data_IF_362855737840
#
_entry.id   IF_362855737840
#
_cell.length_a   1.000
_cell.length_b   1.000
_cell.length_c   1.000
_cell.angle_alpha   90.00
_cell.angle_beta   90.00
_cell.angle_gamma   90.00
#
_symmetry.space_group_name_H-M   'P 1'
#
loop_
_entity.id
_entity.type
_entity.pdbx_description
1 polymer ?
#
# COMPACT_ATOMS: atom_id res chain seq x y z
N UNK A 1 -20.13 25.04 45.68
CA UNK A 1 -20.04 25.26 44.26
C UNK A 1 -20.47 24.59 42.89
N UNK A 2 -21.92 25.34 42.41
CA UNK A 2 -21.67 25.54 40.99
C UNK A 2 -22.14 24.53 39.67
N UNK A 3 -22.99 24.32 39.78
CA UNK A 3 -23.50 23.73 38.19
C UNK A 3 -23.26 22.76 37.50
N UNK A 4 -23.90 21.81 36.73
CA UNK A 4 -23.77 21.23 35.68
C UNK A 4 -23.87 22.26 34.75
N UNK A 5 -23.59 21.97 33.55
CA UNK A 5 -24.12 21.60 32.35
C UNK A 5 -23.71 20.37 30.70
N UNK A 6 -24.35 19.34 30.44
CA UNK A 6 -24.15 18.66 29.16
C UNK A 6 -24.10 19.59 28.14
N UNK A 7 -24.20 19.63 26.83
CA UNK A 7 -24.29 20.29 25.44
C UNK A 7 -24.31 18.62 24.64
N UNK A 8 -25.04 17.59 24.36
CA UNK A 8 -26.16 17.85 23.29
C UNK A 8 -25.84 18.42 21.89
N UNK A 9 -25.83 17.59 20.79
CA UNK A 9 -25.97 17.27 19.29
C UNK A 9 -26.87 18.08 18.79
N UNK A 10 -26.69 19.06 17.38
CA UNK A 10 -27.47 19.05 16.49
C UNK A 10 -26.44 18.76 15.08
N UNK A 11 -27.32 17.50 14.32
CA UNK A 11 -26.92 17.91 13.03
C UNK A 11 -28.05 18.69 12.45
N UNK A 12 -28.11 18.77 11.57
CA UNK A 12 -28.71 19.26 10.20
C UNK A 12 -28.29 19.96 8.81
N UNK A 13 -28.75 18.76 7.78
CA UNK A 13 -28.21 19.20 6.52
C UNK A 13 -29.33 20.62 5.92
N UNK A 14 -28.34 20.92 4.88
CA UNK A 14 -29.81 21.67 3.81
C UNK A 14 -28.96 23.02 3.12
N UNK A 15 -28.14 22.88 2.03
CA UNK A 15 -28.42 23.24 0.51
C UNK A 15 -29.13 24.70 0.31
N UNK A 16 -28.83 25.20 -0.09
CA UNK A 16 -28.93 26.12 -1.61
C UNK A 16 -28.35 27.58 -1.27
N UNK A 17 -27.81 27.94 -3.16
CA UNK A 17 -27.86 28.94 -3.66
C UNK A 17 -28.64 30.41 -3.62
N UNK A 18 -28.64 31.20 -3.81
CA UNK A 18 -28.11 32.08 -4.88
C UNK A 18 -27.40 33.59 -4.69
N UNK A 19 -26.20 33.40 -5.58
CA UNK A 19 -25.98 34.75 -6.74
C UNK A 19 -26.15 36.09 -6.19
N UNK A 20 -24.81 36.66 -6.81
CA UNK A 20 -24.62 37.74 -6.57
C UNK A 20 -25.34 39.31 -6.04
N UNK A 21 -24.22 40.06 -5.70
CA UNK A 21 -23.57 41.39 -6.30
C UNK A 21 -23.00 42.49 -5.34
N UNK A 22 -21.96 43.16 -5.89
CA UNK A 22 -21.68 44.32 -6.02
C UNK A 22 -21.26 44.86 -4.67
N UNK A 23 -20.13 45.55 -4.73
CA UNK A 23 -19.77 46.20 -3.33
C UNK A 23 -17.92 46.52 -4.03
N UNK A 24 -17.91 47.55 -4.25
CA UNK A 24 -16.82 48.16 -5.24
C UNK A 24 -15.87 49.61 -3.74
N UNK A 25 -14.75 48.96 -3.70
CA UNK A 25 -13.60 49.63 -3.26
C UNK A 25 -12.47 49.75 -3.45
N UNK A 26 -11.79 50.43 -3.95
CA UNK A 26 -10.37 50.69 -4.73
C UNK A 26 -9.20 51.29 -3.69
N UNK A 27 -8.20 50.48 -3.85
CA UNK A 27 -7.17 50.80 -2.82
C UNK A 27 -5.94 50.46 -3.55
N UNK A 28 -4.91 51.10 -4.18
CA UNK A 28 -3.69 50.88 -5.03
C UNK A 28 -2.99 49.95 -4.08
N UNK A 29 -2.75 48.20 -4.10
CA UNK A 29 -1.92 47.87 -3.16
C UNK A 29 -1.27 47.33 -4.80
N UNK A 30 0.26 47.72 -4.40
CA UNK A 30 1.44 47.23 -4.88
C UNK A 30 1.07 45.83 -5.56
N UNK A 31 1.45 45.20 -6.43
CA UNK A 31 1.34 44.14 -7.07
C UNK A 31 2.48 43.29 -6.25
N UNK A 32 1.89 42.46 -5.38
CA UNK A 32 3.24 41.38 -5.23
C UNK A 32 3.65 40.79 -5.97
N UNK A 33 5.11 41.12 -6.82
CA UNK A 33 5.74 40.80 -7.30
C UNK A 33 5.80 39.57 -7.00
N UNK A 34 5.07 38.54 -8.17
CA UNK A 34 4.63 37.34 -8.37
C UNK A 34 6.28 36.13 -8.10
N UNK A 35 6.22 36.07 -7.03
CA UNK A 35 8.23 35.20 -6.42
C UNK A 35 7.36 34.21 -8.05
N UNK A 36 8.73 33.95 -8.68
CA UNK A 36 8.89 32.84 -9.73
C UNK A 36 7.83 31.77 -9.20
N UNK A 37 6.73 31.14 -9.74
CA UNK A 37 6.16 29.84 -9.23
C UNK A 37 7.29 29.03 -9.48
N UNK A 38 7.52 28.07 -8.34
CA UNK A 38 8.66 27.18 -8.21
C UNK A 38 8.04 26.22 -9.49
N UNK A 39 8.91 26.39 -10.69
CA UNK A 39 8.33 25.56 -12.20
C UNK A 39 8.15 24.16 -11.77
N UNK A 40 7.17 23.60 -11.80
CA UNK A 40 7.06 21.40 -10.88
C UNK A 40 8.55 21.45 -11.25
N UNK A 41 9.30 21.10 -10.56
CA UNK A 41 10.29 20.29 -10.04
C UNK A 41 10.23 19.04 -11.01
N UNK A 42 9.85 19.31 -12.54
CA UNK A 42 10.03 18.23 -13.25
C UNK A 42 11.17 17.20 -12.17
N UNK A 43 11.11 16.45 -11.25
CA UNK A 43 10.99 15.12 -10.64
C UNK A 43 11.75 14.26 -12.13
N UNK A 44 13.36 14.19 -12.04
CA UNK A 44 13.80 13.70 -13.60
C UNK A 44 13.94 12.52 -12.94
N UNK A 45 12.21 11.49 -13.00
CA UNK A 45 11.88 10.68 -13.07
C UNK A 45 11.78 10.06 -14.22
N UNK A 46 13.10 9.54 -14.96
CA UNK A 46 13.23 9.64 -15.84
C UNK A 46 12.24 8.00 -16.39
N UNK A 47 11.78 7.91 -17.70
CA UNK A 47 10.66 7.49 -17.72
C UNK A 47 11.26 5.66 -17.57
N UNK A 48 12.28 5.15 -17.46
CA UNK A 48 12.61 3.67 -16.66
C UNK A 48 12.25 3.28 -14.99
N UNK A 49 12.55 4.58 -14.37
CA UNK A 49 12.51 4.63 -12.96
C UNK A 49 11.10 4.66 -12.55
N UNK A 50 10.08 5.28 -13.00
CA UNK A 50 8.43 5.46 -13.34
C UNK A 50 7.97 4.24 -13.59
N UNK A 51 8.73 3.57 -14.92
CA UNK A 51 8.59 2.03 -15.05
C UNK A 51 8.76 1.09 -13.75
N UNK A 52 9.76 0.89 -13.23
CA UNK A 52 10.20 0.34 -12.70
C UNK A 52 9.37 0.74 -11.05
N UNK A 53 9.33 1.51 -10.61
CA UNK A 53 8.08 2.21 -9.40
C UNK A 53 6.47 1.36 -9.83
N UNK A 54 6.25 1.57 -10.65
CA UNK A 54 5.06 1.20 -11.50
C UNK A 54 5.15 -0.72 -11.29
N UNK A 55 6.16 -1.23 -11.68
CA UNK A 55 6.43 -2.56 -11.23
C UNK A 55 6.37 -3.55 -9.87
N UNK A 56 7.16 -1.94 -9.01
CA UNK A 56 7.63 -2.76 -7.62
C UNK A 56 6.16 -2.15 -6.88
N UNK A 57 4.90 -1.39 -7.13
CA UNK A 57 3.66 -1.28 -6.66
C UNK A 57 2.70 -2.22 -7.28
N UNK A 58 2.75 -2.60 -8.30
CA UNK A 58 2.81 -3.81 -8.77
C UNK A 58 2.85 -5.58 -8.18
N UNK A 59 3.84 -5.51 -7.94
CA UNK A 59 4.45 -6.78 -7.11
C UNK A 59 4.37 -6.52 -5.70
N UNK A 60 4.15 -5.60 -4.87
CA UNK A 60 3.80 -5.42 -3.65
C UNK A 60 2.09 -6.02 -3.32
N UNK A 61 1.24 -5.46 -4.35
CA UNK A 61 -0.17 -5.93 -4.45
C UNK A 61 -0.15 -7.31 -4.76
N UNK A 62 0.60 -8.10 -5.66
CA UNK A 62 0.90 -9.23 -5.68
C UNK A 62 1.19 -10.05 -4.63
N UNK A 63 1.88 -9.52 -3.81
CA UNK A 63 2.24 -10.19 -2.73
C UNK A 63 1.00 -10.22 -1.75
N UNK A 64 0.13 -8.97 -1.47
CA UNK A 64 -0.82 -8.82 -0.63
C UNK A 64 -1.86 -10.06 -1.09
N UNK A 65 -1.71 -9.76 -2.01
CA UNK A 65 -2.83 -11.00 -3.01
C UNK A 65 -2.35 -12.52 -2.65
N UNK A 66 -1.14 -12.71 -2.91
CA UNK A 66 -0.49 -14.17 -2.22
C UNK A 66 -1.16 -14.77 -0.70
N UNK A 67 -0.76 -13.72 0.19
CA UNK A 67 -0.98 -13.76 1.21
C UNK A 67 -2.03 -14.42 1.81
N UNK A 68 -3.12 -13.25 0.94
CA UNK A 68 -5.00 -13.80 0.97
C UNK A 68 -5.23 -15.36 0.03
N UNK A 69 -4.73 -15.36 -1.02
CA UNK A 69 -4.55 -16.83 -1.52
C UNK A 69 -3.99 -18.06 -0.74
N UNK A 70 -3.31 -17.71 -0.18
CA UNK A 70 -2.89 -18.62 0.75
C UNK A 70 -3.62 -18.64 1.99
N UNK A 71 -3.87 -17.72 2.91
CA UNK A 71 -4.84 -17.85 3.94
C UNK A 71 -6.03 -18.71 3.69
N UNK A 72 -6.49 -18.48 2.25
CA UNK A 72 -7.50 -19.14 1.87
C UNK A 72 -7.53 -20.30 1.38
N UNK A 73 -6.24 -20.75 0.65
CA UNK A 73 -6.01 -22.07 0.84
C UNK A 73 -5.87 -23.12 1.97
N UNK A 74 -5.45 -22.62 2.76
CA UNK A 74 -5.07 -22.91 4.11
C UNK A 74 -6.63 -23.59 5.16
N UNK A 75 -7.59 -22.54 5.15
CA UNK A 75 -8.43 -22.24 5.72
C UNK A 75 -9.75 -23.81 5.52
N UNK A 76 -9.00 -24.18 3.78
CA UNK A 76 -9.88 -25.47 3.03
C UNK A 76 -10.66 -26.50 4.34
N UNK A 77 -11.51 -27.23 4.08
CA UNK A 77 -12.05 -28.04 5.42
C UNK A 77 -11.15 -29.40 4.54
N UNK A 78 -10.78 -29.22 3.30
CA UNK A 78 -10.29 -30.75 2.83
C UNK A 78 -8.81 -30.52 2.68
N UNK A 79 -7.64 -30.99 3.23
CA UNK A 79 -6.11 -30.65 3.49
C UNK A 79 -5.55 -31.51 2.26
N UNK A 80 -5.84 -32.33 1.60
CA UNK A 80 -5.14 -32.54 0.19
C UNK A 80 -5.72 -31.67 -1.05
N UNK A 81 -6.79 -30.84 -1.01
CA UNK A 81 -6.64 -29.97 -1.99
C UNK A 81 -6.67 -28.28 -1.64
N UNK A 82 -6.21 -27.94 -0.07
CA UNK A 82 -5.16 -27.12 0.45
C UNK A 82 -3.93 -26.97 -0.09
N UNK A 83 -3.23 -28.74 0.35
CA UNK A 83 -2.25 -28.48 -0.05
C UNK A 83 -1.61 -28.51 -1.73
N UNK A 84 -2.57 -28.65 -2.26
CA UNK A 84 -2.35 -28.72 -4.08
C UNK A 84 -2.63 -27.35 -4.12
N UNK A 85 -3.69 -26.51 -3.86
CA UNK A 85 -3.73 -25.27 -4.11
C UNK A 85 -3.03 -24.33 -3.58
N UNK A 86 -2.38 -24.49 -2.25
CA UNK A 86 -1.10 -23.95 -1.74
C UNK A 86 0.48 -24.06 -2.86
N UNK A 87 0.41 -25.32 -3.30
CA UNK A 87 1.46 -25.27 -4.09
C UNK A 87 1.51 -24.75 -5.47
N UNK A 88 0.45 -25.06 -6.05
CA UNK A 88 0.06 -24.13 -7.21
C UNK A 88 0.10 -22.51 -7.25
N UNK A 89 -0.12 -21.97 -5.94
CA UNK A 89 -0.12 -20.66 -5.64
C UNK A 89 1.56 -20.14 -5.39
N UNK A 90 2.27 -21.00 -4.20
CA UNK A 90 3.52 -21.07 -4.15
C UNK A 90 4.62 -20.84 -6.16
N UNK A 91 4.14 -21.83 -6.80
CA UNK A 91 4.75 -21.80 -8.17
C UNK A 91 4.46 -20.13 -9.05
N UNK A 92 3.23 -19.90 -8.66
CA UNK A 92 2.46 -18.67 -9.46
C UNK A 92 3.30 -17.94 -9.01
N UNK A 93 3.44 -17.40 -7.29
CA UNK A 93 4.29 -16.76 -7.15
C UNK A 93 5.87 -16.22 -7.24
N UNK A 94 6.26 -17.71 -6.86
CA UNK A 94 7.56 -17.69 -7.30
C UNK A 94 8.25 -17.56 -8.57
N UNK A 95 7.09 -17.90 -9.59
CA UNK A 95 7.41 -17.10 -11.34
C UNK A 95 7.14 -15.16 -10.72
N UNK A 96 6.58 -14.84 -10.40
CA UNK A 96 6.25 -13.47 -10.15
C UNK A 96 7.77 -13.08 -9.54
N UNK A 97 8.37 -13.98 -8.53
CA UNK A 97 8.97 -12.68 -7.49
C UNK A 97 10.30 -13.13 -8.60
N UNK A 98 10.28 -14.43 -9.47
CA UNK A 98 11.69 -14.07 -10.40
C UNK A 98 11.94 -12.75 -11.56
N UNK A 99 10.57 -13.12 -12.24
CA UNK A 99 10.28 -12.00 -13.00
C UNK A 99 10.62 -10.59 -12.30
N UNK A 100 10.08 -10.24 -11.23
CA UNK A 100 10.34 -8.78 -10.09
C UNK A 100 11.63 -8.86 -9.82
N UNK A 101 12.60 -9.98 -9.23
CA UNK A 101 14.24 -9.74 -9.05
C UNK A 101 14.94 -9.79 -10.36
N UNK A 102 14.91 -10.38 -11.71
CA UNK A 102 14.96 -9.96 -12.55
C UNK A 102 14.86 -8.39 -13.17
N UNK A 103 13.72 -7.62 -13.02
CA UNK A 103 13.16 -6.46 -13.58
C UNK A 103 14.18 -5.62 -12.86
N UNK A 104 14.37 -5.91 -11.40
CA UNK A 104 15.51 -5.65 -10.06
C UNK A 104 16.84 -5.15 -10.75
N UNK A 105 17.48 -6.64 -11.19
CA UNK A 105 18.84 -6.52 -11.72
C UNK A 105 18.77 -5.55 -13.17
N UNK A 106 17.73 -5.36 -13.53
CA UNK A 106 17.67 -4.47 -14.92
C UNK A 106 17.88 -3.56 -15.07
N UNK A 107 16.98 -2.57 -13.63
CA UNK A 107 17.32 -1.43 -13.51
C UNK A 107 17.85 -1.15 -12.83
N UNK A 108 18.93 -2.12 -11.88
CA UNK A 108 20.24 -1.62 -10.88
C UNK A 108 21.04 -1.55 -11.71
N UNK A 109 21.04 -2.81 -12.73
CA UNK A 109 22.39 -2.59 -13.66
C UNK A 109 22.36 -0.90 -14.78
N UNK A 110 21.20 -0.34 -14.94
CA UNK A 110 20.57 0.76 -15.75
C UNK A 110 21.57 2.06 -14.54
N UNK A 111 21.22 1.89 -13.41
CA UNK A 111 21.59 2.61 -12.18
C UNK A 111 22.89 2.62 -11.97
N UNK A 112 23.73 1.89 -12.63
CA UNK A 112 24.94 1.26 -12.34
C UNK A 112 25.47 1.00 -10.89
N UNK A 113 24.25 0.23 -9.95
CA UNK A 113 24.25 -0.16 -8.71
C UNK A 113 25.03 -1.24 -8.54
N UNK A 114 25.90 -1.21 -7.23
CA UNK A 114 27.11 -2.25 -6.98
C UNK A 114 26.18 -3.61 -6.79
N UNK A 115 26.75 -4.92 -8.01
CA UNK A 115 25.78 -6.20 -7.88
C UNK A 115 25.94 -6.80 -6.92
N UNK A 116 26.74 -6.52 -5.72
CA UNK A 116 26.55 -7.10 -4.31
C UNK A 116 25.17 -7.21 -3.68
N UNK A 117 25.25 -5.33 -3.70
CA UNK A 117 23.77 -4.92 -3.34
C UNK A 117 22.22 -5.62 -3.99
N UNK A 118 22.57 -5.66 -5.58
CA UNK A 118 21.69 -5.75 -6.41
C UNK A 118 21.31 -8.04 -5.82
N UNK A 119 22.86 -8.34 -5.65
CA UNK A 119 22.25 -9.58 -5.30
C UNK A 119 21.60 -9.91 -3.97
N UNK A 120 21.85 -9.12 -2.70
CA UNK A 120 21.26 -9.49 -1.66
C UNK A 120 19.81 -8.83 -1.99
N UNK A 121 19.64 -7.62 -2.23
CA UNK A 121 18.42 -7.38 -2.40
C UNK A 121 17.28 -8.78 -3.33
N UNK A 122 17.91 -9.13 -4.48
CA UNK A 122 17.17 -10.16 -4.75
C UNK A 122 16.94 -11.25 -4.00
N UNK A 123 17.81 -11.61 -3.66
CA UNK A 123 17.54 -12.32 -2.52
C UNK A 123 16.40 -12.38 -1.25
N UNK A 124 16.53 -10.98 -0.74
CA UNK A 124 15.51 -10.77 -0.26
C UNK A 124 14.06 -11.08 -0.24
N UNK A 125 13.79 -10.51 -1.84
CA UNK A 125 12.63 -9.99 -2.57
C UNK A 125 11.99 -11.81 -2.91
N UNK A 126 13.66 -12.81 -3.11
CA UNK A 126 12.99 -14.12 -3.46
C UNK A 126 12.58 -15.07 -2.43
N UNK A 127 13.36 -14.35 -0.69
CA UNK A 127 12.67 -14.92 0.73
C UNK A 127 11.34 -14.67 0.68
N UNK A 128 10.56 -13.53 -0.09
CA UNK A 128 9.67 -13.04 0.76
C UNK A 128 8.37 -13.91 0.17
N UNK A 129 8.07 -15.01 -0.52
CA UNK A 129 7.20 -16.19 -0.27
C UNK A 129 7.18 -17.03 0.66
N UNK A 130 8.09 -17.54 1.22
CA UNK A 130 8.49 -18.29 1.82
C UNK A 130 8.31 -17.64 3.48
N UNK A 131 8.73 -16.75 3.40
CA UNK A 131 8.24 -16.19 5.19
C UNK A 131 6.68 -15.77 4.81
N UNK A 132 5.84 -15.47 3.82
CA UNK A 132 4.27 -15.31 4.16
C UNK A 132 3.77 -16.84 4.47
N UNK A 133 4.58 -17.37 3.58
CA UNK A 133 4.56 -18.76 4.11
C UNK A 133 4.07 -19.44 5.57
N UNK A 134 5.24 -19.27 5.99
CA UNK A 134 6.10 -19.53 7.33
C UNK A 134 4.66 -18.36 8.49
N UNK A 135 4.35 -17.33 8.02
CA UNK A 135 4.00 -16.27 9.13
C UNK A 135 2.52 -17.17 8.80
N UNK A 136 1.91 -17.59 7.84
CA UNK A 136 0.34 -18.13 7.45
C UNK A 136 0.22 -19.77 8.31
N UNK A 137 1.42 -19.91 8.33
CA UNK A 137 1.15 -21.61 8.61
C UNK A 137 1.53 -21.38 10.35
N UNK A 138 2.37 -20.25 11.21
CA UNK A 138 2.05 -20.02 12.03
C UNK A 138 1.13 -19.01 12.52
N UNK A 139 0.04 -18.37 12.07
CA UNK A 139 -1.38 -17.88 12.28
C UNK A 139 -2.00 -18.86 12.48
N UNK A 140 -1.66 -20.03 11.22
CA UNK A 140 -2.97 -20.84 11.45
C UNK A 140 -3.22 -22.36 12.70
N UNK A 141 -1.70 -22.19 13.23
CA UNK A 141 -1.36 -22.98 14.38
C UNK A 141 -1.83 -22.21 15.82
N UNK A 142 -2.12 -21.05 15.66
CA UNK A 142 -2.33 -20.40 16.88
C UNK A 142 -3.47 -20.50 17.53
N UNK A 143 -4.10 -21.02 18.60
CA UNK A 143 -5.67 -21.31 18.99
C UNK A 143 -5.95 -19.68 18.79
N UNK A 144 -7.70 -20.49 18.31
CA UNK A 144 -8.27 -19.30 18.22
C UNK A 144 -8.51 -18.76 19.76
N UNK A 145 -8.62 -17.36 19.81
CA UNK A 145 -8.95 -17.07 20.82
C UNK A 145 -10.45 -17.11 21.07
N UNK A 146 -10.46 -17.63 22.11
CA UNK A 146 -11.80 -17.40 22.76
C UNK A 146 -12.89 -16.41 22.60
N UNK A 147 -13.64 -15.98 22.22
CA UNK A 147 -14.43 -14.98 22.27
C UNK A 147 -14.14 -14.19 24.11
N UNK A 148 -13.74 -13.14 24.13
CA UNK A 148 -14.20 -12.85 25.64
C UNK A 148 -15.18 -12.73 26.49
N UNK A 149 -15.29 -13.72 27.59
CA UNK A 149 -15.93 -13.94 28.67
C UNK A 149 -16.72 -12.51 28.86
N UNK A 150 -17.48 -12.17 29.01
CA UNK A 150 -18.38 -11.12 29.49
C UNK A 150 -18.53 -11.04 30.84
N UNK A 151 -17.85 -10.78 31.94
CA UNK A 151 -18.31 -10.57 33.28
C UNK A 151 -19.56 -10.46 33.56
N UNK A 152 -20.28 -11.23 33.99
CA UNK A 152 -22.28 -11.04 34.59
C UNK A 152 -21.80 -9.55 35.59
#
# INVERSE_FOLDING_TARGET
MRLASSIAAVAVLALTTPAFAAGQAAAPSSAPQAAPAPAPAEEDDSPDEAAFEAKAEAFGERMEAMVAEMQAAAAQADKAKAKADLDAIQAKYQTEVDAFAEAVNTFATSQAAPAEQVAMAMQQIKGIPLQARTEIEQAAAAPAAAPPAQPQ
#
